data_IF_780046736549
#
_entry.id   IF_780046736549
#
_cell.length_a   1.000
_cell.length_b   1.000
_cell.length_c   1.000
_cell.angle_alpha   90.00
_cell.angle_beta   90.00
_cell.angle_gamma   90.00
#
_symmetry.space_group_name_H-M   'P 1'
#
loop_
_entity.id
_entity.type
_entity.pdbx_description
1 polymer ?
#
# COMPACT_ATOMS: atom_id res chain seq x y z
N UNK A 1 42.10 -26.41 3.09
CA UNK A 1 40.92 -27.39 4.03
C UNK A 1 39.93 -27.59 3.48
N UNK A 2 39.09 -28.53 2.78
CA UNK A 2 37.69 -28.23 2.68
C UNK A 2 37.06 -29.67 2.78
N UNK A 3 35.97 -29.58 3.71
CA UNK A 3 35.68 -31.15 4.23
C UNK A 3 34.23 -30.33 4.38
N UNK A 4 32.83 -31.26 3.84
CA UNK A 4 31.45 -31.13 4.14
C UNK A 4 31.11 -31.77 5.84
N UNK A 5 29.61 -31.45 6.17
CA UNK A 5 29.06 -32.38 6.69
C UNK A 5 28.09 -31.55 6.73
N UNK A 6 26.60 -32.10 5.54
CA UNK A 6 25.45 -31.84 5.40
C UNK A 6 24.89 -32.80 6.89
N UNK A 7 24.00 -32.19 7.47
CA UNK A 7 23.53 -33.12 8.13
C UNK A 7 21.74 -32.79 7.99
N UNK A 8 21.57 -33.66 7.33
CA UNK A 8 19.54 -33.84 7.26
C UNK A 8 18.70 -33.85 7.93
N UNK A 9 17.88 -33.08 8.18
CA UNK A 9 16.88 -33.47 9.14
C UNK A 9 15.34 -33.40 8.36
N UNK A 10 14.88 -34.16 8.42
CA UNK A 10 14.07 -34.90 7.45
C UNK A 10 12.53 -34.10 7.78
N UNK A 11 11.84 -34.18 5.99
CA UNK A 11 10.35 -33.32 6.52
C UNK A 11 9.37 -33.98 7.20
N UNK A 12 8.82 -33.23 8.28
CA UNK A 12 7.96 -33.92 8.84
C UNK A 12 6.59 -33.61 7.63
N UNK A 13 5.96 -34.02 6.94
CA UNK A 13 5.01 -33.65 5.96
C UNK A 13 3.64 -34.44 7.07
N UNK A 14 3.08 -33.47 7.55
CA UNK A 14 1.99 -33.70 8.89
C UNK A 14 1.03 -33.35 7.80
N UNK A 15 0.39 -34.37 7.44
CA UNK A 15 -0.96 -34.48 6.56
C UNK A 15 -2.26 -33.92 7.72
N UNK A 16 -2.36 -32.63 7.61
CA UNK A 16 -3.55 -32.21 8.40
C UNK A 16 -4.41 -32.14 7.35
N UNK A 17 -6.07 -33.05 7.60
CA UNK A 17 -6.87 -32.69 6.56
C UNK A 17 -7.23 -31.05 6.05
N UNK A 18 -7.56 -31.10 5.48
CA UNK A 18 -7.95 -29.85 4.39
C UNK A 18 -9.57 -29.46 5.03
N UNK A 19 -9.34 -29.05 5.67
CA UNK A 19 -10.66 -27.79 6.00
C UNK A 19 -11.00 -26.74 4.77
N UNK A 20 -11.73 -27.53 3.91
CA UNK A 20 -11.93 -26.34 2.86
C UNK A 20 -12.61 -24.82 3.10
N UNK A 21 -12.40 -23.68 2.95
CA UNK A 21 -12.87 -22.62 3.31
C UNK A 21 -14.38 -22.81 2.79
N UNK A 22 -15.12 -22.53 3.43
CA UNK A 22 -16.95 -22.14 3.79
C UNK A 22 -16.41 -21.30 2.31
N UNK A 23 -17.26 -21.08 1.20
CA UNK A 23 -17.74 -20.15 0.26
C UNK A 23 -17.95 -18.71 1.32
N UNK A 24 -17.65 -17.68 1.29
CA UNK A 24 -17.99 -16.58 2.22
C UNK A 24 -18.96 -15.61 0.78
N UNK A 25 -20.23 -15.30 1.67
CA UNK A 25 -21.00 -14.86 0.17
C UNK A 25 -20.50 -13.49 -0.30
N UNK A 26 -20.27 -13.30 -1.43
CA UNK A 26 -20.15 -12.78 -2.12
C UNK A 26 -20.52 -10.84 -1.90
N UNK A 27 -19.88 -10.22 -2.50
CA UNK A 27 -20.43 -8.29 -2.37
C UNK A 27 -20.28 -7.54 -1.26
N UNK A 28 -18.85 -7.95 -0.72
CA UNK A 28 -17.98 -6.52 -0.05
C UNK A 28 -18.01 -5.71 -1.54
N UNK A 29 -18.75 -4.02 -1.92
CA UNK A 29 -18.19 -3.52 -2.43
C UNK A 29 -17.30 -2.98 -1.93
N UNK A 30 -15.99 -3.87 -2.63
CA UNK A 30 -14.50 -3.64 -1.50
C UNK A 30 -13.76 -2.57 -2.68
N UNK A 31 -14.57 -1.19 -2.82
CA UNK A 31 -13.78 -0.27 -3.24
C UNK A 31 -12.37 0.16 -2.60
N UNK A 32 -11.56 -0.15 -3.26
CA UNK A 32 -9.91 -0.31 -3.24
C UNK A 32 -9.38 1.17 -3.04
N UNK A 33 -9.23 1.34 -1.67
CA UNK A 33 -8.51 2.68 -1.00
C UNK A 33 -6.97 2.42 -1.72
N UNK A 34 -6.78 3.57 -2.19
CA UNK A 34 -5.38 4.29 -2.82
C UNK A 34 -4.96 4.95 -1.67
N UNK A 35 -3.39 5.19 -1.87
CA UNK A 35 -2.25 6.55 -1.25
C UNK A 35 -1.49 6.42 -2.30
N UNK A 36 -1.39 7.27 -3.07
CA UNK A 36 -0.36 7.83 -3.88
C UNK A 36 0.50 8.83 -4.13
N UNK A 37 1.80 9.09 -3.67
CA UNK A 37 2.69 10.31 -3.87
C UNK A 37 2.34 11.19 -5.31
N UNK A 38 1.96 12.22 -5.33
CA UNK A 38 1.39 12.85 -6.49
C UNK A 38 2.35 14.67 -7.19
N UNK A 39 2.69 14.50 -5.75
CA UNK A 39 3.64 16.36 -5.98
C UNK A 39 5.19 15.88 -6.32
N UNK A 40 5.34 15.08 -7.46
CA UNK A 40 6.95 15.35 -7.65
C UNK A 40 7.72 16.08 -7.73
N UNK A 41 8.60 16.90 -6.75
CA UNK A 41 9.73 18.05 -6.78
C UNK A 41 8.95 19.32 -5.86
N UNK A 42 7.50 18.89 -5.46
CA UNK A 42 7.44 20.04 -4.53
C UNK A 42 7.46 19.89 -3.10
N UNK A 43 7.77 20.02 -1.94
CA UNK A 43 8.69 20.08 -0.93
C UNK A 43 7.53 20.95 -0.13
N UNK A 44 6.56 20.10 0.94
CA UNK A 44 5.11 20.72 1.79
C UNK A 44 5.52 20.75 2.82
N UNK A 45 5.20 21.34 3.60
CA UNK A 45 4.86 21.82 5.14
C UNK A 45 3.50 21.80 5.67
N UNK A 46 2.87 21.76 4.61
CA UNK A 46 1.08 21.50 4.84
C UNK A 46 0.22 20.78 3.72
N UNK A 47 -0.95 20.55 3.58
CA UNK A 47 -1.43 19.59 2.63
C UNK A 47 -2.18 21.08 1.94
N UNK A 48 -1.77 22.38 2.00
CA UNK A 48 -2.43 23.55 1.06
C UNK A 48 -1.28 23.93 -0.01
N UNK A 49 -0.17 23.32 0.33
CA UNK A 49 1.22 23.63 -0.59
C UNK A 49 0.73 22.77 -1.14
N UNK A 50 -0.13 21.63 -1.14
CA UNK A 50 -0.51 20.34 -2.45
C UNK A 50 -1.27 20.99 -3.51
N UNK A 51 -2.24 21.83 -3.07
CA UNK A 51 -3.52 22.11 -3.59
C UNK A 51 -3.07 22.55 -5.20
N UNK A 52 -2.11 23.37 -5.06
CA UNK A 52 -1.52 23.66 -6.68
C UNK A 52 -0.99 22.74 -7.73
N UNK A 53 -0.88 22.04 -7.41
CA UNK A 53 -0.07 20.45 -8.04
C UNK A 53 -1.50 19.79 -9.09
N UNK A 54 -1.93 19.94 -10.31
CA UNK A 54 -2.56 19.69 -11.14
C UNK A 54 -2.54 17.78 -11.28
N UNK A 55 -1.19 17.00 -10.99
CA UNK A 55 -1.20 15.94 -10.89
C UNK A 55 -1.99 15.77 -9.64
N UNK A 56 -1.72 16.08 -8.29
CA UNK A 56 -2.46 15.38 -6.95
C UNK A 56 -3.75 15.98 -7.20
N UNK A 57 -4.30 17.51 -7.74
CA UNK A 57 -5.50 17.43 -7.91
C UNK A 57 -6.46 16.00 -9.04
N UNK A 58 -5.91 15.76 -10.44
CA UNK A 58 -6.26 14.53 -10.60
C UNK A 58 -6.46 13.57 -10.01
N UNK A 59 -5.44 13.08 -9.19
CA UNK A 59 -5.12 12.09 -8.57
C UNK A 59 -5.95 11.84 -7.31
N UNK A 60 -6.50 13.08 -6.78
CA UNK A 60 -7.38 12.89 -5.59
C UNK A 60 -8.63 13.16 -6.16
N UNK A 61 -9.09 12.62 -7.48
CA UNK A 61 -10.44 12.63 -8.42
C UNK A 61 -10.99 14.29 -8.37
N UNK A 62 -10.11 15.44 -8.16
CA UNK A 62 -10.93 16.41 -8.19
C UNK A 62 -10.80 17.18 -6.75
N UNK A 63 -10.84 16.54 -5.73
CA UNK A 63 -11.09 17.14 -4.62
C UNK A 63 -9.85 17.23 -3.58
N UNK A 64 -9.83 18.93 -3.13
CA UNK A 64 -8.11 18.87 -2.18
C UNK A 64 -8.72 18.96 -1.15
N UNK A 65 -9.73 18.27 -0.45
CA UNK A 65 -9.44 16.96 0.53
C UNK A 65 -8.91 15.80 0.63
N UNK A 66 -8.74 15.42 -0.22
CA UNK A 66 -7.87 14.12 -0.31
C UNK A 66 -6.33 14.49 -0.90
N UNK A 67 -5.75 15.40 -0.59
CA UNK A 67 -4.16 16.22 -0.63
C UNK A 67 -3.95 16.40 0.66
N UNK A 68 -2.91 15.27 0.63
CA UNK A 68 -1.66 15.25 2.03
C UNK A 68 -0.79 16.13 1.62
N UNK A 69 0.28 16.65 2.67
CA UNK A 69 1.60 16.88 3.18
C UNK A 69 1.90 15.37 3.85
N UNK A 70 3.20 14.62 2.98
CA UNK A 70 3.88 14.07 4.24
C UNK A 70 3.43 12.64 4.51
N UNK A 71 4.05 11.65 4.87
CA UNK A 71 3.88 10.72 5.26
C UNK A 71 5.12 9.53 6.05
N UNK A 72 4.43 8.70 6.86
CA UNK A 72 5.98 8.38 7.82
C UNK A 72 7.30 8.10 7.18
N UNK A 73 7.62 7.58 6.02
CA UNK A 73 9.10 7.83 5.24
C UNK A 73 9.19 8.81 4.34
N UNK A 74 7.74 9.80 4.47
CA UNK A 74 8.34 11.15 3.41
C UNK A 74 7.34 12.35 3.82
N UNK A 75 8.13 13.07 4.70
CA UNK A 75 7.31 13.62 5.59
C UNK A 75 7.07 14.98 4.98
N UNK A 76 7.76 15.15 3.76
CA UNK A 76 7.11 16.62 2.70
C UNK A 76 7.21 16.49 1.46
N UNK A 77 6.38 15.27 1.42
CA UNK A 77 6.27 14.87 0.21
C UNK A 77 4.91 14.71 -0.60
N UNK A 78 4.15 15.07 -1.11
CA UNK A 78 2.38 15.60 -1.50
C UNK A 78 2.18 14.08 -2.04
N UNK A 79 0.67 13.71 -1.51
CA UNK A 79 -0.11 12.63 -1.66
C UNK A 79 -1.25 13.03 -1.97
N UNK A 80 -1.78 11.59 -2.58
CA UNK A 80 -3.50 11.59 -2.67
C UNK A 80 -4.28 10.42 -2.47
N UNK A 81 -5.20 10.57 -1.98
CA UNK A 81 -5.77 9.54 -1.41
C UNK A 81 -7.58 9.14 -2.25
N UNK A 82 -7.73 8.17 -2.61
CA UNK A 82 -8.97 7.96 -3.21
C UNK A 82 -9.76 6.73 -2.89
N UNK A 83 -10.58 6.28 -3.75
CA UNK A 83 -11.39 5.26 -3.17
C UNK A 83 -12.34 4.62 -4.66
N UNK A 84 -11.92 4.00 -5.00
CA UNK A 84 -12.65 3.20 -6.51
C UNK A 84 -14.27 3.06 -6.50
#
# INVERSE_FOLDING_TARGET
MQFLLLLAATLSLGAGTLASPAPVPDSLDSRAYHWHGCGAGIECHSDSDCWASEDCVQTALGSTANIHCGQDSYPTACWADWTD
#
